data_IF_114155362424
#
_entry.id   IF_114155362424
#
_cell.length_a   1.000
_cell.length_b   1.000
_cell.length_c   1.000
_cell.angle_alpha   90.00
_cell.angle_beta   90.00
_cell.angle_gamma   90.00
#
_symmetry.space_group_name_H-M   'P 1'
#
loop_
_entity.id
_entity.type
_entity.pdbx_description
1 polymer ?
#
# COMPACT_ATOMS: atom_id res chain seq x y z
N UNK A 1 -19.03 25.93 -15.70
CA UNK A 1 -18.82 24.69 -16.90
C UNK A 1 -18.49 23.61 -15.88
N UNK A 2 -18.62 22.84 -14.92
CA UNK A 2 -18.27 22.30 -14.53
C UNK A 2 -18.05 20.43 -14.65
N UNK A 3 -16.48 20.70 -15.08
CA UNK A 3 -16.17 18.86 -15.30
C UNK A 3 -13.79 18.85 -15.69
N UNK A 4 -13.50 18.31 -15.12
CA UNK A 4 -12.75 17.78 -14.96
C UNK A 4 -11.06 18.63 -15.56
N UNK A 5 -11.75 19.87 -15.88
CA UNK A 5 -10.79 20.84 -16.10
C UNK A 5 -10.39 21.67 -15.04
N UNK A 6 -9.20 21.19 -14.30
CA UNK A 6 -8.17 22.05 -13.37
C UNK A 6 -8.35 21.43 -11.56
N UNK A 7 -9.17 20.14 -11.52
CA UNK A 7 -9.23 19.76 -9.82
C UNK A 7 -9.09 18.54 -9.25
N UNK A 8 -9.56 17.43 -10.60
CA UNK A 8 -10.05 16.27 -10.11
C UNK A 8 -10.55 15.83 -9.45
N UNK A 9 -10.37 15.13 -8.13
CA UNK A 9 -11.41 15.43 -7.22
C UNK A 9 -11.80 16.47 -6.12
N UNK A 10 -10.38 17.51 -6.43
CA UNK A 10 -11.51 18.78 -6.06
C UNK A 10 -10.86 18.85 -4.08
N UNK A 11 -9.29 17.67 -3.64
CA UNK A 11 -9.37 18.36 -2.23
C UNK A 11 -8.83 19.72 -1.44
N UNK A 12 -9.09 19.53 -0.55
CA UNK A 12 -8.55 20.56 0.21
C UNK A 12 -7.24 20.33 0.49
N UNK A 13 -6.43 21.30 0.38
CA UNK A 13 -5.04 21.62 0.41
C UNK A 13 -4.55 20.51 1.45
N UNK A 14 -4.97 20.60 2.93
CA UNK A 14 -4.50 19.80 4.27
C UNK A 14 -5.00 18.55 3.67
N UNK A 15 -6.35 18.02 3.00
CA UNK A 15 -6.21 16.85 2.57
C UNK A 15 -5.48 16.72 1.49
N UNK A 16 -4.78 17.21 0.95
CA UNK A 16 -4.26 16.73 -0.34
C UNK A 16 -2.46 16.34 0.12
N UNK A 17 -2.14 17.36 1.23
CA UNK A 17 -1.13 17.56 1.77
C UNK A 17 -1.04 16.67 3.14
N UNK A 18 -1.61 16.15 3.54
CA UNK A 18 -1.59 14.63 4.44
C UNK A 18 -1.48 13.55 3.61
N UNK A 19 -1.94 13.56 2.40
CA UNK A 19 -1.52 12.65 1.50
C UNK A 19 -0.55 11.69 0.89
N UNK A 20 0.57 13.49 0.86
CA UNK A 20 1.96 13.03 0.22
C UNK A 20 2.74 12.63 1.79
N UNK A 21 2.71 11.06 1.82
CA UNK A 21 3.31 10.27 2.98
C UNK A 21 4.82 10.73 3.47
N UNK A 22 5.23 10.70 1.52
CA UNK A 22 6.67 10.74 1.53
C UNK A 22 6.66 12.20 0.94
N UNK A 23 7.49 13.39 1.77
CA UNK A 23 7.40 15.20 1.32
C UNK A 23 8.09 15.24 0.67
N UNK A 24 8.84 14.48 -0.55
CA UNK A 24 10.03 14.26 -1.65
C UNK A 24 9.98 14.17 -3.25
N UNK A 25 10.13 14.05 -4.05
CA UNK A 25 9.82 14.05 -5.15
C UNK A 25 10.87 13.00 -5.92
N UNK A 26 9.92 12.17 -6.92
CA UNK A 26 10.54 10.85 -7.35
C UNK A 26 12.02 11.18 -8.00
N UNK A 27 12.53 11.82 -8.68
CA UNK A 27 13.86 12.33 -8.96
C UNK A 27 14.56 12.55 -7.96
N UNK A 28 14.41 13.38 -6.89
CA UNK A 28 15.01 13.10 -5.52
C UNK A 28 15.79 11.84 -5.02
N UNK A 29 15.40 10.75 -5.37
CA UNK A 29 15.70 9.28 -5.21
C UNK A 29 17.20 8.74 -5.71
N UNK A 30 17.39 9.36 -6.88
CA UNK A 30 18.54 9.33 -7.57
C UNK A 30 19.69 10.00 -6.88
N UNK A 31 19.44 11.08 -6.00
CA UNK A 31 20.65 12.44 -5.35
C UNK A 31 20.71 12.11 -4.63
N UNK A 32 20.35 11.23 -3.33
CA UNK A 32 20.48 11.11 -2.21
C UNK A 32 20.83 9.29 -1.52
N UNK A 33 21.58 8.97 -0.83
CA UNK A 33 21.84 7.43 0.03
C UNK A 33 20.52 7.41 0.76
N UNK A 34 19.81 6.47 0.82
CA UNK A 34 18.43 6.05 1.55
C UNK A 34 16.91 6.30 1.54
N UNK A 35 17.02 6.73 0.44
CA UNK A 35 14.99 7.19 -0.05
C UNK A 35 15.33 6.22 -1.04
N UNK A 36 14.19 5.15 -0.40
CA UNK A 36 13.58 4.08 -1.51
C UNK A 36 12.20 4.57 -2.33
N UNK A 37 11.66 5.41 -1.55
CA UNK A 37 9.77 5.87 -1.95
C UNK A 37 10.42 7.38 -2.10
N UNK A 38 9.31 7.96 -2.84
CA UNK A 38 8.99 8.89 -3.31
C UNK A 38 7.08 9.43 -3.27
N UNK A 39 6.63 10.79 -2.86
CA UNK A 39 5.44 11.18 -2.38
C UNK A 39 4.47 11.29 -4.09
N UNK A 40 5.38 12.19 -5.31
CA UNK A 40 4.55 12.58 -5.68
C UNK A 40 5.98 12.59 -6.81
N UNK A 41 5.56 13.01 -8.43
CA UNK A 41 6.05 13.18 -9.71
C UNK A 41 6.09 14.83 -9.83
N UNK A 42 7.03 14.96 -11.13
CA UNK A 42 7.00 16.26 -11.16
C UNK A 42 6.04 16.83 -12.01
N UNK A 43 5.09 16.32 -12.51
CA UNK A 43 3.53 16.41 -12.79
C UNK A 43 3.07 17.65 -11.85
N UNK A 44 2.92 16.59 -10.84
CA UNK A 44 2.30 17.01 -9.32
C UNK A 44 2.80 18.40 -8.13
N UNK A 45 4.54 18.45 -8.55
CA UNK A 45 5.11 19.14 -8.10
C UNK A 45 4.26 20.59 -7.46
N UNK A 46 3.69 21.12 -8.62
CA UNK A 46 2.99 22.35 -8.48
C UNK A 46 1.54 22.27 -7.64
N UNK A 47 1.28 20.81 -7.39
CA UNK A 47 0.35 20.79 -6.49
C UNK A 47 0.80 20.80 -5.17
N UNK A 48 1.81 19.45 -4.89
CA UNK A 48 2.43 19.47 -3.34
C UNK A 48 3.00 21.25 -3.02
N UNK A 49 3.85 22.02 -3.91
CA UNK A 49 4.19 23.30 -3.70
C UNK A 49 3.00 23.97 -3.06
N UNK A 50 1.63 24.22 -3.79
CA UNK A 50 0.20 24.61 -3.58
C UNK A 50 0.04 24.61 -2.03
N UNK A 51 -0.41 22.82 -2.14
CA UNK A 51 -0.74 22.49 -0.92
C UNK A 51 0.06 22.96 0.48
N UNK A 52 1.38 22.68 0.35
CA UNK A 52 2.18 23.09 1.58
C UNK A 52 2.43 24.80 2.30
N UNK A 53 1.95 25.42 0.68
CA UNK A 53 1.89 26.87 1.40
C UNK A 53 0.58 27.32 2.04
N UNK A 54 -0.44 26.70 1.34
CA UNK A 54 -1.88 26.81 2.03
C UNK A 54 -2.21 26.02 3.76
N UNK A 55 -1.17 25.31 3.87
CA UNK A 55 -0.97 25.06 5.04
C UNK A 55 0.61 25.12 5.75
N UNK A 56 0.82 25.79 5.62
CA UNK A 56 1.81 26.30 6.33
C UNK A 56 3.51 25.18 6.59
N UNK A 57 3.14 23.96 5.86
CA UNK A 57 3.62 22.95 5.72
C UNK A 57 5.13 23.04 4.37
N UNK A 58 6.36 23.04 5.01
CA UNK A 58 7.60 23.25 4.78
C UNK A 58 7.59 22.25 3.78
N UNK A 59 8.50 22.09 2.60
CA UNK A 59 8.96 20.78 1.33
C UNK A 59 9.95 19.85 2.78
N UNK A 60 9.69 18.90 2.24
CA UNK A 60 10.49 17.72 3.43
C UNK A 60 10.28 17.73 4.59
N UNK A 61 9.07 18.33 5.00
CA UNK A 61 8.18 18.07 6.14
C UNK A 61 6.99 17.46 6.33
N UNK A 62 6.57 16.50 6.82
CA UNK A 62 5.50 15.89 6.98
C UNK A 62 4.18 16.52 7.56
N UNK A 63 2.98 15.92 6.66
CA UNK A 63 2.21 16.94 7.57
C UNK A 63 1.84 16.12 8.85
N UNK A 64 1.23 16.16 9.68
CA UNK A 64 0.96 15.27 11.36
C UNK A 64 -0.18 14.28 10.65
N UNK A 65 -1.16 14.40 10.38
CA UNK A 65 -2.31 13.45 10.07
C UNK A 65 -1.55 12.11 9.51
N UNK A 66 -0.59 12.87 8.02
CA UNK A 66 0.17 11.54 7.71
C UNK A 66 0.80 10.54 8.45
N UNK A 67 1.24 11.31 9.30
CA UNK A 67 2.05 9.94 10.64
C UNK A 67 1.06 9.72 11.13
N UNK A 68 -0.28 9.97 11.37
CA UNK A 68 -1.43 9.38 12.12
C UNK A 68 -1.58 7.87 11.62
N UNK A 69 -1.88 8.10 9.67
CA UNK A 69 -2.13 7.85 9.04
C UNK A 69 -0.80 6.44 8.62
N UNK A 70 0.42 6.15 8.35
CA UNK A 70 1.25 5.48 8.51
C UNK A 70 1.42 4.45 10.11
N UNK A 71 1.02 5.36 10.98
CA UNK A 71 0.67 4.56 12.02
C UNK A 71 -0.20 3.38 12.01
N UNK A 72 -1.45 3.99 11.74
CA UNK A 72 -2.48 3.41 11.58
C UNK A 72 -2.50 2.04 10.45
N UNK A 73 -1.89 2.45 9.61
CA UNK A 73 -1.35 1.39 8.84
C UNK A 73 -0.56 -0.12 9.57
N UNK A 74 0.74 0.44 9.82
CA UNK A 74 1.59 -0.34 10.45
C UNK A 74 0.41 -0.88 11.59
N UNK A 75 -0.36 -0.63 12.23
CA UNK A 75 -1.27 -1.37 12.50
C UNK A 75 -1.87 -2.27 12.21
N UNK A 76 -3.00 -2.06 11.26
CA UNK A 76 -3.87 -2.81 10.64
C UNK A 76 -3.15 -3.94 10.05
N UNK A 77 -1.83 -3.69 8.97
CA UNK A 77 -1.39 -4.44 8.10
C UNK A 77 -0.59 -5.61 9.04
N UNK A 78 -0.29 -5.31 10.19
CA UNK A 78 0.33 -6.79 11.00
C UNK A 78 -0.25 -7.06 11.54
N UNK A 79 -1.68 -6.81 11.96
CA UNK A 79 -2.93 -7.95 12.44
C UNK A 79 -3.95 -8.59 11.17
N UNK A 80 -4.13 -8.02 10.35
CA UNK A 80 -5.39 -8.02 9.42
C UNK A 80 -4.90 -8.67 8.76
N UNK A 81 -3.10 -9.12 8.21
CA UNK A 81 -2.41 -9.95 7.33
C UNK A 81 -2.92 -11.20 8.10
N UNK A 82 -2.83 -11.09 9.33
CA UNK A 82 -2.83 -12.70 10.07
C UNK A 82 -3.82 -13.25 10.09
N UNK A 83 -4.76 -12.80 10.42
CA UNK A 83 -6.28 -12.46 10.42
C UNK A 83 -6.80 -13.10 8.92
N UNK A 84 -6.50 -12.62 8.22
CA UNK A 84 -6.76 -12.78 6.73
C UNK A 84 -5.94 -14.43 6.23
N UNK A 85 -5.02 -14.68 6.56
CA UNK A 85 -4.24 -16.27 6.86
C UNK A 85 -4.97 -17.23 7.31
N UNK A 86 -5.74 -16.52 8.85
CA UNK A 86 -6.60 -17.75 9.17
C UNK A 86 -7.80 -17.90 8.66
N UNK A 87 -8.22 -16.86 8.12
CA UNK A 87 -9.73 -16.90 7.51
C UNK A 87 -9.26 -18.08 6.04
N UNK A 88 -8.08 -17.85 5.32
CA UNK A 88 -7.53 -18.67 4.14
C UNK A 88 -7.05 -20.11 4.47
N UNK A 89 -7.01 -20.19 6.21
CA UNK A 89 -6.59 -21.24 6.34
C UNK A 89 -5.37 -21.76 6.07
N UNK A 90 -4.42 -20.67 6.03
CA UNK A 90 -2.77 -20.92 5.97
C UNK A 90 -1.88 -21.59 7.07
N UNK A 91 -2.96 -20.49 8.46
CA UNK A 91 -2.64 -21.11 9.83
C UNK A 91 -3.69 -20.90 10.74
N UNK A 92 -3.51 -21.54 12.26
CA UNK A 92 -4.54 -21.29 12.59
C UNK A 92 -3.88 -20.26 13.81
N UNK A 93 -5.26 -20.01 14.96
CA UNK A 93 -4.67 -18.95 16.01
C UNK A 93 -3.98 -19.75 17.09
N UNK A 94 -3.69 -21.14 17.10
CA UNK A 94 -3.20 -21.81 18.21
C UNK A 94 -1.71 -21.80 17.53
N UNK A 95 -1.42 -21.60 16.14
CA UNK A 95 -0.12 -21.87 15.70
C UNK A 95 0.22 -20.11 15.81
N UNK A 96 0.29 -18.96 15.72
CA UNK A 96 0.15 -17.89 16.04
C UNK A 96 0.22 -17.75 17.11
N UNK A 97 -0.46 -18.22 18.24
CA UNK A 97 0.25 -17.99 19.80
C UNK A 97 1.20 -18.88 20.54
N UNK A 98 1.58 -19.99 19.97
CA UNK A 98 2.89 -20.91 20.45
C UNK A 98 3.96 -20.10 19.53
N UNK A 99 3.92 -19.63 18.14
CA UNK A 99 4.98 -18.88 18.01
C UNK A 99 5.60 -17.50 18.49
N UNK A 100 4.18 -16.84 18.81
CA UNK A 100 4.45 -15.75 19.28
C UNK A 100 5.18 -15.49 21.34
N UNK A 101 4.50 -16.73 21.98
CA UNK A 101 5.11 -16.90 23.14
C UNK A 101 6.45 -17.70 22.54
N UNK A 102 6.90 -17.98 22.01
CA UNK A 102 8.33 -18.67 21.66
C UNK A 102 9.50 -17.69 21.36
N UNK A 103 8.56 -16.51 20.27
CA UNK A 103 9.75 -15.57 19.76
C UNK A 103 10.15 -14.79 21.12
N UNK A 104 9.06 -14.07 21.59
CA UNK A 104 8.60 -12.74 22.31
C UNK A 104 9.65 -13.04 23.67
N UNK A 105 10.29 -14.61 24.22
CA UNK A 105 11.29 -14.45 25.05
C UNK A 105 12.00 -13.39 25.09
N UNK A 106 12.21 -13.01 26.06
CA UNK A 106 13.17 -11.77 26.02
C UNK A 106 13.31 -10.58 25.22
N UNK A 107 12.02 -10.42 24.57
CA UNK A 107 11.81 -9.13 23.49
C UNK A 107 10.74 -8.26 24.57
N UNK A 108 10.81 -6.81 24.26
CA UNK A 108 10.25 -5.98 24.81
C UNK A 108 8.81 -6.07 25.33
N UNK A 109 8.07 -7.06 23.81
CA UNK A 109 6.79 -6.95 23.89
C UNK A 109 6.66 -8.64 24.60
N UNK A 110 7.00 -8.90 25.61
CA UNK A 110 7.31 -10.70 26.14
C UNK A 110 6.15 -10.16 27.03
N UNK A 111 5.70 -9.37 27.93
CA UNK A 111 4.72 -9.39 29.06
C UNK A 111 3.57 -8.93 28.74
N UNK A 112 3.36 -8.44 26.98
CA UNK A 112 2.49 -8.39 26.24
C UNK A 112 1.79 -9.88 25.95
N UNK A 113 2.46 -10.20 25.41
CA UNK A 113 2.42 -11.92 25.11
C UNK A 113 2.45 -12.53 25.60
N UNK A 114 2.71 -12.90 26.73
CA UNK A 114 1.88 -13.71 27.90
C UNK A 114 0.96 -12.85 27.97
N UNK A 115 -0.05 -11.97 28.32
CA UNK A 115 -0.91 -11.90 28.49
C UNK A 115 -2.49 -11.89 27.39
N UNK A 116 -1.55 -12.18 26.08
CA UNK A 116 -1.90 -12.36 25.42
C UNK A 116 -2.53 -14.24 25.27
N UNK A 117 -1.84 -14.71 25.50
CA UNK A 117 -1.57 -16.16 25.67
C UNK A 117 -2.28 -16.78 26.77
N UNK A 118 -2.76 -15.99 27.81
CA UNK A 118 -3.47 -15.83 28.78
C UNK A 118 -4.93 -15.86 29.13
N UNK A 119 -4.99 -15.12 27.78
CA UNK A 119 -6.42 -14.11 27.35
C UNK A 119 -6.91 -15.34 26.37
N UNK A 120 -6.00 -15.93 25.72
CA UNK A 120 -6.30 -17.19 24.73
C UNK A 120 -6.96 -18.28 24.76
N UNK A 121 -6.05 -18.39 25.88
CA UNK A 121 -6.08 -19.51 26.78
C UNK A 121 -7.80 -19.77 27.29
N UNK A 122 -8.32 -18.65 28.30
CA UNK A 122 -9.32 -18.66 28.40
C UNK A 122 -10.27 -18.86 27.64
N UNK A 123 -10.21 -17.52 26.18
CA UNK A 123 -11.28 -17.56 24.93
C UNK A 123 -11.50 -19.09 24.58
N UNK A 124 -10.28 -20.04 24.55
CA UNK A 124 -10.29 -21.29 23.64
C UNK A 124 -11.14 -22.26 25.00
N UNK A 125 -10.97 -22.02 26.33
CA UNK A 125 -11.88 -22.89 27.05
C UNK A 125 -13.09 -22.68 27.39
N UNK A 126 -13.73 -21.01 27.00
CA UNK A 126 -14.94 -20.38 26.86
C UNK A 126 -15.13 -21.03 25.84
N UNK A 127 -14.84 -20.89 24.63
CA UNK A 127 -15.25 -21.64 23.11
C UNK A 127 -15.54 -22.85 23.05
N UNK A 128 -14.98 -23.22 24.00
CA UNK A 128 -14.97 -25.38 23.89
C UNK A 128 -16.32 -25.13 24.54
N UNK A 129 -16.94 -24.71 25.39
CA UNK A 129 -18.11 -24.95 26.35
C UNK A 129 -19.08 -24.72 25.16
N UNK A 130 -19.21 -23.47 23.92
CA UNK A 130 -20.21 -23.49 23.31
C UNK A 130 -20.21 -24.21 21.72
N UNK A 131 -21.48 -24.68 21.73
CA UNK A 131 -21.81 -25.43 20.47
C UNK A 131 -21.72 -25.03 18.97
N UNK A 132 -19.76 -24.83 18.33
CA UNK A 132 -19.55 -24.28 17.36
C UNK A 132 -18.93 -24.68 16.87
N UNK A 133 -18.70 -24.99 15.94
CA UNK A 133 -17.57 -25.63 15.12
C UNK A 133 -16.44 -25.30 14.91
N UNK A 134 -15.28 -26.10 14.49
CA UNK A 134 -14.16 -25.70 14.44
C UNK A 134 -13.55 -24.63 13.45
N UNK A 135 -14.40 -24.20 12.45
CA UNK A 135 -14.03 -22.95 11.61
C UNK A 135 -14.85 -21.92 12.17
N UNK A 136 -15.93 -22.18 12.77
CA UNK A 136 -16.45 -20.85 12.83
C UNK A 136 -15.54 -20.38 14.39
N UNK A 137 -15.74 -21.36 15.49
CA UNK A 137 -14.66 -21.27 16.82
C UNK A 137 -13.03 -20.14 16.15
N UNK A 138 -12.21 -21.25 14.97
CA UNK A 138 -10.61 -19.91 14.80
C UNK A 138 -11.37 -18.54 14.66
N UNK A 139 -12.72 -18.58 13.69
CA UNK A 139 -12.49 -17.47 13.01
C UNK A 139 -13.30 -16.13 14.57
N UNK A 140 -13.86 -16.95 15.29
CA UNK A 140 -14.35 -16.01 16.77
C UNK A 140 -13.07 -15.32 16.91
N UNK A 141 -12.28 -16.60 17.57
CA UNK A 141 -10.80 -16.52 18.43
C UNK A 141 -9.83 -15.96 17.49
N UNK A 142 -9.44 -15.53 16.12
CA UNK A 142 -9.19 -14.57 15.32
C UNK A 142 -9.79 -12.60 15.71
N UNK A 143 -10.99 -13.42 15.72
CA UNK A 143 -11.37 -11.66 15.93
C UNK A 143 -11.33 -11.31 17.65
N UNK A 144 -11.62 -12.24 18.36
CA UNK A 144 -11.23 -12.00 19.92
C UNK A 144 -10.14 -11.22 19.77
N UNK A 145 -8.95 -12.05 19.83
CA UNK A 145 -7.21 -11.86 19.36
C UNK A 145 -7.10 -10.27 19.09
N UNK A 146 -7.32 -10.55 17.64
CA UNK A 146 -7.44 -9.12 16.90
C UNK A 146 -7.99 -7.85 18.08
N UNK A 147 -9.15 -7.86 18.32
CA UNK A 147 -9.79 -7.00 19.22
C UNK A 147 -8.34 -6.37 20.84
N UNK A 148 -7.95 -7.67 21.19
CA UNK A 148 -6.88 -7.84 22.44
C UNK A 148 -5.33 -6.61 21.09
N UNK A 149 -5.24 -7.37 20.54
CA UNK A 149 -3.91 -6.67 19.63
C UNK A 149 -4.47 -5.03 19.18
N UNK A 150 -5.25 -4.72 19.00
CA UNK A 150 -4.89 -3.12 18.76
C UNK A 150 -5.59 -2.63 19.94
N UNK A 151 -6.27 -2.85 20.80
CA UNK A 151 -6.50 -2.35 22.28
C UNK A 151 -5.07 -2.16 22.80
N UNK A 152 -4.12 -3.11 22.73
CA UNK A 152 -2.75 -2.90 23.76
C UNK A 152 -1.96 -2.18 22.92
N UNK A 153 -1.49 -2.12 21.46
CA UNK A 153 -1.19 -1.22 20.28
C UNK A 153 -1.92 0.17 20.24
N UNK A 154 -3.19 0.29 20.86
CA UNK A 154 -3.59 1.91 20.18
C UNK A 154 -3.23 2.38 21.42
N UNK A 155 -3.12 1.70 22.66
CA UNK A 155 -3.29 2.65 24.28
C UNK A 155 -2.06 2.66 24.18
N UNK A 156 -1.27 2.28 23.59
CA UNK A 156 0.59 3.07 23.73
C UNK A 156 1.05 4.05 22.36
N UNK A 157 0.19 3.34 21.56
CA UNK A 157 0.33 4.80 20.01
C UNK A 157 0.11 5.95 20.13
N UNK A 158 -1.21 6.10 20.57
CA UNK A 158 -1.74 7.51 21.32
C UNK A 158 -1.44 7.93 21.72
N UNK A 159 -0.78 8.12 23.19
CA UNK A 159 -0.29 8.64 23.49
C UNK A 159 1.22 9.25 23.16
N UNK A 160 1.87 8.41 22.48
CA UNK A 160 3.37 8.77 21.24
C UNK A 160 3.03 9.59 20.57
N UNK A 161 2.16 8.91 19.91
CA UNK A 161 1.76 10.29 18.73
C UNK A 161 1.25 11.41 18.95
N UNK A 162 0.35 11.79 20.23
CA UNK A 162 0.33 13.24 20.73
C UNK A 162 1.36 13.42 21.38
N UNK A 163 2.18 12.90 21.69
CA UNK A 163 3.49 13.90 22.67
C UNK A 163 4.63 14.28 20.85
N UNK A 164 4.77 13.12 20.31
CA UNK A 164 5.68 13.46 19.43
C UNK A 164 5.48 14.90 18.05
N UNK A 165 3.35 14.60 18.23
CA UNK A 165 2.82 15.42 17.00
C UNK A 165 2.98 17.09 18.30
N UNK A 166 2.90 17.03 19.05
CA UNK A 166 3.03 17.85 20.11
C UNK A 166 3.97 18.89 20.01
N UNK A 167 5.42 17.58 20.13
CA UNK A 167 6.83 18.60 20.62
C UNK A 167 7.42 18.80 18.91
N UNK A 168 6.60 17.92 18.40
CA UNK A 168 7.15 18.77 16.88
C UNK A 168 6.50 19.92 16.53
N UNK A 169 6.87 21.27 16.90
CA UNK A 169 6.83 22.01 16.23
C UNK A 169 6.70 22.74 14.48
N UNK A 170 7.71 21.60 14.16
CA UNK A 170 8.27 21.57 12.89
C UNK A 170 8.30 20.39 11.83
N UNK A 171 7.26 19.50 12.11
CA UNK A 171 7.60 17.96 11.23
C UNK A 171 8.81 17.10 10.90
N UNK A 172 9.67 17.02 11.73
CA UNK A 172 11.07 16.45 11.55
C UNK A 172 10.96 15.19 12.43
N UNK A 173 10.27 15.10 13.33
CA UNK A 173 10.06 13.61 14.06
C UNK A 173 9.01 12.48 12.65
N UNK A 174 9.86 11.48 12.58
CA UNK A 174 8.72 10.49 12.12
C UNK A 174 7.67 9.87 13.36
N UNK A 175 6.85 10.07 14.08
CA UNK A 175 6.15 9.84 15.16
C UNK A 175 5.74 7.58 14.87
N UNK A 176 6.91 7.30 14.41
CA UNK A 176 6.95 6.28 14.31
C UNK A 176 6.79 5.01 15.52
N UNK A 177 6.19 3.97 15.35
CA UNK A 177 5.79 2.75 16.44
C UNK A 177 7.22 1.56 16.48
N UNK A 178 8.21 2.38 16.58
CA UNK A 178 9.42 2.26 15.97
C UNK A 178 10.29 1.64 17.25
N UNK A 179 9.38 2.15 18.43
CA UNK A 179 10.37 1.30 19.68
C UNK A 179 9.61 0.81 20.87
N UNK A 180 10.19 0.03 21.71
CA UNK A 180 9.45 -0.68 23.03
C UNK A 180 8.83 -1.88 22.35
N UNK A 181 7.63 -1.92 23.26
CA UNK A 181 6.79 -2.82 23.45
C UNK A 181 6.08 -3.52 22.29
N UNK A 182 5.45 -1.74 21.56
CA UNK A 182 4.40 -2.20 20.39
C UNK A 182 5.51 -2.33 18.98
N UNK A 183 6.58 -1.63 19.05
CA UNK A 183 7.09 -1.80 17.94
C UNK A 183 8.01 -3.58 17.72
N UNK A 184 7.91 -4.30 19.01
CA UNK A 184 8.69 -5.09 18.81
C UNK A 184 7.44 -6.33 18.59
N UNK A 185 6.15 -6.09 18.97
CA UNK A 185 4.93 -6.78 18.83
C UNK A 185 4.30 -7.26 17.32
N UNK A 186 4.38 -5.80 16.50
CA UNK A 186 4.34 -5.84 15.20
C UNK A 186 5.59 -6.26 14.27
N UNK A 187 6.30 -6.15 14.70
CA UNK A 187 7.62 -6.68 13.87
C UNK A 187 7.66 -8.51 14.40
N UNK A 188 7.24 -8.97 15.67
CA UNK A 188 6.80 -10.52 15.22
C UNK A 188 5.90 -10.89 14.75
N UNK A 189 4.93 -9.80 14.45
CA UNK A 189 3.39 -10.50 13.97
C UNK A 189 3.80 -10.20 12.21
N UNK A 190 4.72 -8.87 11.94
CA UNK A 190 5.21 -9.45 10.59
C UNK A 190 6.20 -10.14 10.57
N UNK A 191 7.11 -10.46 11.03
CA UNK A 191 8.02 -11.99 10.17
C UNK A 191 7.01 -13.41 10.67
N UNK A 192 6.10 -12.91 11.74
CA UNK A 192 5.10 -14.24 11.48
C UNK A 192 4.00 -14.51 9.98
N UNK A 193 3.72 -13.23 9.20
CA UNK A 193 3.15 -13.12 8.32
C UNK A 193 4.19 -13.53 7.25
N UNK A 194 5.22 -12.95 6.93
CA UNK A 194 6.70 -13.48 5.83
C UNK A 194 6.43 -15.07 5.62
N UNK A 195 7.10 -15.41 6.90
CA UNK A 195 7.49 -16.95 7.19
C UNK A 195 6.45 -17.60 6.67
N UNK A 196 5.05 -17.14 7.22
CA UNK A 196 3.93 -18.51 7.15
C UNK A 196 2.22 -18.42 5.96
N UNK A 197 2.77 -16.84 5.55
CA UNK A 197 1.30 -16.46 5.25
C UNK A 197 1.92 -16.13 3.92
N UNK A 198 3.09 -15.26 3.53
CA UNK A 198 3.05 -14.71 2.31
C UNK A 198 4.05 -16.17 1.30
N UNK A 199 4.97 -16.41 2.19
CA UNK A 199 5.63 -18.04 1.60
C UNK A 199 4.59 -18.78 0.92
N UNK A 200 3.26 -19.22 1.12
CA UNK A 200 2.12 -20.08 0.92
C UNK A 200 1.98 -20.11 -0.45
N UNK A 201 2.03 -21.06 -1.54
CA UNK A 201 2.44 -21.59 -3.19
C UNK A 201 1.24 -20.81 -3.55
N UNK A 202 0.25 -20.41 -2.64
CA UNK A 202 -0.94 -19.54 -3.31
C UNK A 202 -0.92 -18.39 -3.23
N UNK A 203 -0.10 -17.76 -2.66
CA UNK A 203 0.37 -16.10 -2.70
C UNK A 203 1.18 -15.73 -3.40
N UNK A 204 2.10 -16.71 -3.36
CA UNK A 204 3.49 -16.50 -4.58
C UNK A 204 2.80 -16.91 -6.22
N UNK A 205 1.95 -17.64 -6.15
CA UNK A 205 1.47 -17.83 -7.86
C UNK A 205 1.01 -16.67 -8.19
N UNK A 206 -0.19 -15.70 -7.43
CA UNK A 206 -0.56 -14.21 -7.64
C UNK A 206 0.49 -13.39 -7.89
N UNK A 207 1.46 -13.31 -7.15
CA UNK A 207 2.33 -12.36 -7.26
C UNK A 207 3.35 -12.40 -8.65
N UNK A 208 3.41 -13.87 -8.92
CA UNK A 208 4.37 -14.54 -10.27
C UNK A 208 3.44 -14.74 -11.35
N UNK A 209 1.95 -14.06 -11.35
CA UNK A 209 1.01 -13.90 -12.38
C UNK A 209 0.94 -12.31 -12.49
N UNK A 210 0.71 -11.71 -11.66
CA UNK A 210 1.36 -10.50 -11.60
C UNK A 210 2.26 -9.97 -12.26
N UNK A 211 3.70 -10.17 -11.81
CA UNK A 211 4.78 -10.16 -12.47
C UNK A 211 4.73 -10.24 -14.03
N UNK A 212 4.35 -10.88 -14.56
CA UNK A 212 4.27 -11.54 -15.82
C UNK A 212 3.13 -10.03 -16.60
N UNK A 213 2.05 -9.39 -16.06
CA UNK A 213 1.26 -9.16 -16.12
C UNK A 213 1.02 -8.03 -16.65
N UNK A 214 1.98 -7.14 -15.42
CA UNK A 214 2.15 -5.18 -15.37
C UNK A 214 3.61 -5.10 -16.77
N UNK A 215 4.54 -5.88 -16.75
CA UNK A 215 5.31 -5.46 -18.03
C UNK A 215 4.91 -5.69 -19.43
N UNK A 216 4.34 -6.50 -19.60
CA UNK A 216 3.33 -7.18 -20.61
C UNK A 216 2.67 -5.81 -20.77
N UNK A 217 1.44 -5.13 -20.13
CA UNK A 217 0.85 -4.06 -20.42
C UNK A 217 1.50 -2.86 -20.56
N UNK A 218 2.51 -2.66 -19.71
CA UNK A 218 2.97 -1.36 -20.22
C UNK A 218 4.10 -1.13 -21.47
N UNK A 219 4.59 -2.82 -21.66
CA UNK A 219 5.32 -2.51 -22.98
C UNK A 219 4.11 -2.35 -24.43
N UNK A 220 3.06 -2.75 -24.22
CA UNK A 220 2.05 -2.70 -25.47
C UNK A 220 1.81 -1.54 -25.30
N UNK A 221 1.24 -0.76 -24.08
CA UNK A 221 0.48 0.84 -24.06
C UNK A 221 1.71 1.47 -24.62
N UNK A 222 3.09 1.20 -24.51
CA UNK A 222 4.48 2.16 -24.39
C UNK A 222 4.75 2.01 -26.20
N UNK A 223 4.43 0.67 -27.05
CA UNK A 223 5.08 0.47 -28.38
C UNK A 223 3.88 0.83 -29.08
N UNK A 224 2.43 0.91 -28.29
CA UNK A 224 1.81 1.13 -29.43
C UNK A 224 1.91 2.91 -29.28
N UNK A 225 2.15 3.44 -28.57
CA UNK A 225 1.77 4.85 -28.36
C UNK A 225 2.98 5.83 -28.96
N UNK A 226 4.26 4.66 -29.11
CA UNK A 226 5.27 5.14 -29.89
C UNK A 226 5.47 5.25 -31.15
N UNK A 227 4.54 4.06 -31.76
CA UNK A 227 4.10 3.72 -33.66
C UNK A 227 3.40 5.05 -33.82
N UNK A 228 2.38 4.95 -33.05
CA UNK A 228 1.69 6.34 -33.29
C UNK A 228 2.28 7.82 -33.36
N UNK A 229 3.24 7.94 -32.43
CA UNK A 229 4.14 9.43 -32.59
C UNK A 229 5.01 9.54 -33.42
N UNK A 230 5.28 8.10 -34.20
CA UNK A 230 6.70 7.47 -35.55
C UNK A 230 6.10 7.96 -36.87
N UNK A 231 4.25 7.71 -36.54
CA UNK A 231 3.66 7.51 -37.78
C UNK A 231 3.35 6.19 -38.21
N UNK A 232 4.14 5.04 -37.48
CA UNK A 232 3.86 3.95 -37.82
C UNK A 232 2.94 2.82 -37.62
N UNK A 233 1.78 3.45 -36.75
CA UNK A 233 0.95 2.45 -36.00
C UNK A 233 0.28 1.77 -36.88
N UNK A 234 0.17 0.19 -36.54
CA UNK A 234 -0.46 -0.40 -37.23
C UNK A 234 -1.96 -0.37 -36.66
N UNK A 235 -2.72 -1.12 -37.44
CA UNK A 235 -4.13 -1.45 -36.65
C UNK A 235 -4.17 -2.11 -35.53
N UNK A 236 -3.42 -3.09 -34.91
CA UNK A 236 -3.11 -3.28 -33.73
C UNK A 236 -3.07 -2.08 -32.12
N UNK A 237 -1.65 -1.59 -32.90
CA UNK A 237 -1.56 -0.53 -32.04
C UNK A 237 -2.62 0.49 -31.91
N UNK A 238 -3.14 0.78 -33.17
CA UNK A 238 -4.54 1.77 -33.01
C UNK A 238 -5.27 1.44 -31.84
N UNK A 239 -5.57 0.10 -32.07
CA UNK A 239 -6.60 -0.64 -31.05
C UNK A 239 -6.36 -1.09 -29.54
N UNK A 240 -5.00 -0.89 -29.76
CA UNK A 240 -4.35 -0.65 -27.89
C UNK A 240 -4.37 0.54 -27.13
N UNK A 241 -4.31 1.62 -28.17
CA UNK A 241 -4.41 3.20 -27.75
C UNK A 241 -5.96 3.39 -27.43
N UNK A 242 -6.63 2.86 -28.24
CA UNK A 242 -8.27 2.84 -28.02
C UNK A 242 -9.01 2.42 -26.34
N UNK A 243 -8.02 1.34 -25.93
CA UNK A 243 -7.93 0.61 -24.71
C UNK A 243 -7.44 2.00 -23.95
N UNK A 244 -6.76 2.80 -24.13
CA UNK A 244 -6.22 3.23 -22.76
C UNK A 244 -7.88 4.64 -22.67
N UNK A 245 -7.42 4.23 -20.98
CA UNK A 245 -8.60 6.03 -21.12
C UNK A 245 -9.08 6.78 -21.27
N UNK A 246 -10.02 7.31 -21.79
CA UNK A 246 -10.20 8.75 -22.65
C UNK A 246 -9.71 10.58 -21.21
N UNK A 247 -9.69 9.81 -20.18
CA UNK A 247 -9.52 10.34 -19.15
C UNK A 247 -7.68 10.72 -18.79
N UNK A 248 -6.88 9.60 -19.41
CA UNK A 248 -5.65 9.31 -18.93
C UNK A 248 -5.55 10.09 -20.28
N UNK A 249 -5.98 9.88 -21.36
CA UNK A 249 -5.54 10.76 -22.52
C UNK A 249 -5.52 12.35 -22.88
N UNK A 250 -6.79 12.58 -22.49
CA UNK A 250 -6.68 14.33 -21.93
C UNK A 250 -5.77 14.73 -20.89
N UNK A 251 -5.30 13.92 -19.99
CA UNK A 251 -4.01 14.30 -19.02
C UNK A 251 -2.89 13.65 -19.76
N UNK A 252 -2.51 13.25 -21.19
CA UNK A 252 -1.42 12.95 -21.54
C UNK A 252 -1.12 13.92 -22.76
N UNK A 253 -2.18 14.57 -23.33
CA UNK A 253 -1.94 15.73 -24.14
C UNK A 253 -1.43 16.63 -23.27
N UNK A 254 -2.39 17.77 -22.00
CA UNK A 254 -1.59 18.48 -21.21
C UNK A 254 0.19 18.42 -20.93
N UNK A 255 0.24 16.64 -20.48
CA UNK A 255 1.60 16.68 -19.89
C UNK A 255 2.68 16.53 -21.62
N UNK A 256 2.13 16.27 -22.85
CA UNK A 256 3.42 16.70 -23.57
C UNK A 256 3.07 17.88 -23.89
N UNK A 257 1.99 18.57 -23.46
CA UNK A 257 2.73 20.22 -23.41
C UNK A 257 3.62 20.77 -22.72
N UNK A 258 4.22 20.09 -21.59
CA UNK A 258 4.57 21.05 -20.66
C UNK A 258 6.11 19.75 -20.85
N UNK A 259 6.07 18.77 -21.25
CA UNK A 259 6.89 17.85 -20.34
C UNK A 259 7.57 16.72 -22.08
N UNK A 260 8.66 16.57 -22.14
CA UNK A 260 9.11 15.71 -23.23
C UNK A 260 8.23 14.44 -23.66
N UNK A 261 8.21 13.93 -24.70
CA UNK A 261 7.23 12.85 -25.09
C UNK A 261 7.37 11.64 -24.53
N UNK A 262 8.58 11.09 -24.62
CA UNK A 262 9.16 10.08 -23.71
C UNK A 262 8.50 9.95 -21.96
N UNK A 263 8.48 11.51 -21.38
CA UNK A 263 7.83 11.26 -19.99
C UNK A 263 6.35 11.13 -19.75
N UNK A 264 5.61 11.61 -20.72
CA UNK A 264 4.22 11.79 -20.69
C UNK A 264 3.77 10.72 -21.40
N UNK A 265 4.27 9.81 -21.79
CA UNK A 265 3.94 8.14 -22.27
C UNK A 265 4.21 7.49 -21.16
N UNK A 266 5.52 7.68 -20.38
CA UNK A 266 5.48 6.79 -19.33
C UNK A 266 4.39 7.02 -18.67
N UNK A 267 4.48 8.04 -17.91
CA UNK A 267 2.91 8.48 -16.76
C UNK A 267 1.59 7.63 -17.89
N UNK A 268 1.51 8.21 -18.76
CA UNK A 268 -0.01 7.38 -19.62
C UNK A 268 -0.09 6.53 -19.33
N UNK A 269 1.33 5.30 -19.42
CA UNK A 269 1.22 3.76 -19.48
C UNK A 269 0.92 3.37 -17.86
N UNK A 270 1.58 4.00 -17.41
CA UNK A 270 1.48 3.73 -15.52
C UNK A 270 0.18 3.97 -15.08
N UNK A 271 -0.32 5.49 -15.49
CA UNK A 271 -1.23 5.58 -14.89
C UNK A 271 -2.85 4.85 -15.43
N UNK A 272 -2.31 4.29 -17.12
CA UNK A 272 -3.75 3.39 -16.97
C UNK A 272 -2.91 2.23 -16.70
N UNK A 273 -2.15 1.31 -16.71
CA UNK A 273 -1.86 -0.11 -15.95
C UNK A 273 -2.23 -0.17 -14.29
N UNK A 274 -1.76 0.75 -13.45
CA UNK A 274 -2.25 1.22 -12.22
C UNK A 274 -3.44 1.55 -12.34
N UNK A 275 -4.52 2.00 -12.82
CA UNK A 275 -5.85 2.28 -12.63
C UNK A 275 -6.26 1.09 -12.80
N UNK A 276 -5.69 -0.21 -13.08
CA UNK A 276 -6.30 -1.35 -13.51
C UNK A 276 -6.86 -2.24 -12.46
N UNK A 277 -7.94 -3.04 -12.03
CA UNK A 277 -8.31 -4.07 -10.82
C UNK A 277 -7.45 -4.80 -11.30
N UNK A 278 -7.12 -5.61 -10.44
CA UNK A 278 -6.35 -7.46 -10.84
C UNK A 278 -6.84 -7.73 -12.14
N UNK A 279 -8.23 -8.73 -11.46
CA UNK A 279 -8.87 -9.42 -13.10
C UNK A 279 -8.99 -8.52 -13.67
N UNK A 280 -9.10 -7.24 -14.27
CA UNK A 280 -9.36 -6.44 -15.36
C UNK A 280 -7.64 -6.50 -16.32
N UNK A 281 -6.86 -6.49 -15.37
CA UNK A 281 -5.35 -5.94 -16.18
C UNK A 281 -5.18 -7.64 -16.71
N UNK A 282 -5.40 -8.67 -15.88
CA UNK A 282 -5.28 -10.17 -16.19
C UNK A 282 -6.42 -10.68 -17.08
N UNK A 283 -7.27 -9.97 -17.84
CA UNK A 283 -8.34 -9.90 -18.85
C UNK A 283 -7.91 -9.28 -20.17
N UNK A 284 -7.55 -7.72 -19.54
CA UNK A 284 -6.44 -6.95 -20.90
C UNK A 284 -5.68 -7.76 -21.15
N UNK A 285 -5.00 -8.46 -20.45
CA UNK A 285 -3.31 -8.86 -20.91
C UNK A 285 -3.51 -9.84 -22.11
N UNK A 286 -4.62 -10.97 -21.29
CA UNK A 286 -5.17 -12.31 -22.06
C UNK A 286 -5.74 -11.63 -23.81
N UNK A 287 -6.49 -10.82 -23.44
CA UNK A 287 -6.88 -10.02 -25.17
C UNK A 287 -6.04 -9.98 -26.11
N UNK A 288 -5.43 -9.06 -25.27
CA UNK A 288 -4.13 -8.53 -26.08
C UNK A 288 -3.36 -9.47 -26.89
N UNK A 289 -2.69 -10.29 -26.15
CA UNK A 289 -1.96 -11.64 -26.26
C UNK A 289 -2.58 -12.82 -27.39
N UNK A 290 -4.09 -12.88 -27.29
CA UNK A 290 -5.06 -13.83 -28.07
C UNK A 290 -5.27 -12.99 -29.36
N UNK A 291 -5.10 -11.63 -29.42
CA UNK A 291 -5.18 -10.53 -30.35
C UNK A 291 -3.70 -10.51 -31.11
N UNK A 292 -2.33 -11.22 -30.73
CA UNK A 292 -1.15 -11.23 -31.72
C UNK A 292 -0.40 -9.93 -31.18
N UNK A 293 -0.98 -9.43 -30.16
CA UNK A 293 0.01 -7.74 -29.76
C UNK A 293 0.93 -8.71 -29.39
N UNK A 294 2.82 -8.21 -29.97
CA UNK A 294 4.03 -8.34 -29.30
C UNK A 294 4.09 -7.84 -28.08
N UNK A 295 4.57 -9.02 -27.14
CA UNK A 295 5.75 -8.39 -26.06
C UNK A 295 6.89 -7.56 -26.39
N UNK A 296 6.83 -6.58 -25.54
CA UNK A 296 8.13 -5.10 -25.96
C UNK A 296 9.17 -6.13 -25.54
N UNK A 297 10.30 -6.01 -26.41
CA UNK A 297 11.60 -6.96 -26.58
C UNK A 297 12.88 -5.92 -25.80
#
# INVERSE_FOLDING_TARGET
MFGIEDGGLNLTASTLRASFKYPWSADSIRAKEHKKKFGFFQTEKHLFDWAGKETGIAEGVRHPLASIMEASDDICYSILDVEDGVKKRLVSTAHLMLYLRNRAKGAPCAKWVAQLVRQYNYDVKWLSSQKVDGHHAEDVLMQLLRTYFISLVVSVAVPELKTAISADNAGAGNPCLSHGECASLLELLKDYTKAYIYSHPSVEKVELEGHSVIPYLLGAFWSALESNEQGSASMQDKFVIKKISPNYLRVYDVTLGKFPSWYARLQVCCDMVCGMTDSFAISAAQELKELGVPRWS
#
